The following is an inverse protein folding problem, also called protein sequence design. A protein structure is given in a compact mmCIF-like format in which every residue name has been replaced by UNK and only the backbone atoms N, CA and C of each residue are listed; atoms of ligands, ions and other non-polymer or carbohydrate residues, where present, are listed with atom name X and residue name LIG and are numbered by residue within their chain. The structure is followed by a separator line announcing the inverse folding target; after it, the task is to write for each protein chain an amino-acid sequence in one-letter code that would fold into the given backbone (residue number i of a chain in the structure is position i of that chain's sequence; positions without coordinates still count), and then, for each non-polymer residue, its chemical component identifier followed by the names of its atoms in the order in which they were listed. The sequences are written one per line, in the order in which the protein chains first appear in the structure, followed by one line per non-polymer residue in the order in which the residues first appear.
data_IF_784096162725
#
_entry.id   IF_784096162725
#
_cell.length_a   1.000
_cell.length_b   1.000
_cell.length_c   1.000
_cell.angle_alpha   90.00
_cell.angle_beta   90.00
_cell.angle_gamma   90.00
#
_symmetry.space_group_name_H-M   'P 1'
#
loop_
_entity.id
_entity.type
_entity.pdbx_description
1 polymer ?
#
# COMPACT_ATOMS: atom_id res chain seq x y z
N UNK A 1 21.40 -2.71 14.95
CA UNK A 1 20.06 -3.06 16.13
C UNK A 1 19.08 -3.54 15.78
N UNK A 2 18.48 -3.86 14.52
CA UNK A 2 17.15 -4.65 14.18
C UNK A 2 16.88 -5.99 14.68
N UNK A 3 17.65 -6.57 15.11
CA UNK A 3 17.95 -8.39 15.19
C UNK A 3 17.46 -8.46 16.81
N UNK A 4 17.36 -7.13 17.38
CA UNK A 4 17.54 -7.53 18.85
C UNK A 4 15.86 -6.93 19.23
N UNK A 5 14.97 -5.97 18.47
CA UNK A 5 13.60 -6.27 18.51
C UNK A 5 12.61 -6.94 17.96
N UNK A 6 13.10 -7.32 16.85
CA UNK A 6 12.33 -8.72 16.23
C UNK A 6 11.85 -9.95 17.57
N UNK A 7 13.45 -10.71 17.78
CA UNK A 7 13.10 -11.32 19.02
C UNK A 7 12.66 -11.34 20.65
N UNK A 8 12.55 -9.60 20.69
CA UNK A 8 11.49 -9.29 21.87
C UNK A 8 10.34 -9.54 21.15
N UNK A 9 9.88 -9.16 19.95
CA UNK A 9 8.33 -9.28 19.78
C UNK A 9 7.56 -10.69 19.72
N UNK A 10 8.24 -11.64 18.70
CA UNK A 10 8.23 -13.23 18.87
C UNK A 10 8.03 -13.77 20.21
N UNK A 11 8.75 -13.49 21.09
CA UNK A 11 9.15 -13.68 22.26
C UNK A 11 7.24 -12.89 23.41
N UNK A 12 7.41 -11.85 23.37
CA UNK A 12 6.20 -11.25 23.69
C UNK A 12 5.13 -11.59 23.33
N UNK A 13 4.79 -12.44 21.68
CA UNK A 13 3.35 -12.91 21.27
C UNK A 13 3.61 -14.57 21.71
N UNK A 14 4.52 -15.05 21.75
CA UNK A 14 4.30 -16.51 22.91
C UNK A 14 4.17 -16.16 23.85
N UNK A 15 4.74 -15.08 25.06
CA UNK A 15 4.26 -14.96 26.37
C UNK A 15 2.42 -14.78 26.31
N UNK A 16 2.06 -14.12 25.52
CA UNK A 16 0.87 -13.65 25.08
C UNK A 16 -0.15 -15.07 24.49
N UNK A 17 0.19 -15.49 23.90
CA UNK A 17 -0.93 -16.83 23.30
C UNK A 17 -0.36 -17.95 24.62
N UNK A 18 0.41 -17.97 25.07
CA UNK A 18 0.18 -18.99 26.57
C UNK A 18 -0.80 -18.25 27.66
N UNK A 19 -0.65 -17.19 27.85
CA UNK A 19 -1.67 -15.81 28.95
C UNK A 19 -2.98 -16.58 28.53
N UNK A 20 -3.12 -16.53 26.94
CA UNK A 20 -4.25 -16.32 26.31
C UNK A 20 -4.76 -17.85 26.55
N UNK A 21 -3.92 -18.56 27.12
CA UNK A 21 -4.57 -20.22 26.96
C UNK A 21 -4.63 -20.68 27.97
N UNK A 22 -3.94 -20.33 29.47
CA UNK A 22 -3.82 -20.77 30.32
C UNK A 22 -4.89 -19.77 31.41
N UNK A 23 -5.80 -18.62 30.84
CA UNK A 23 -6.71 -17.91 31.28
C UNK A 23 -8.13 -18.12 30.57
N UNK A 24 -8.47 -19.61 30.34
CA UNK A 24 -9.91 -20.04 30.47
C UNK A 24 -10.49 -19.62 31.59
N UNK A 25 -11.24 -18.42 31.16
CA UNK A 25 -11.85 -17.79 32.42
C UNK A 25 -13.11 -18.08 32.70
N UNK A 26 -13.22 -18.28 33.96
CA UNK A 26 -13.58 -19.48 35.25
C UNK A 26 -15.61 -18.75 34.40
N UNK A 27 -15.69 -17.78 34.00
CA UNK A 27 -16.89 -17.17 33.73
C UNK A 27 -17.76 -17.65 32.28
N UNK A 28 -16.30 -18.19 31.47
CA UNK A 28 -17.18 -19.14 30.60
C UNK A 28 -17.25 -19.86 30.62
N UNK A 29 -16.14 -21.19 31.60
CA UNK A 29 -16.86 -22.35 32.81
C UNK A 29 -18.53 -22.15 33.20
N UNK A 30 -18.97 -21.23 34.03
CA UNK A 30 -19.99 -21.43 34.17
C UNK A 30 -20.80 -20.77 33.47
N UNK A 31 -20.77 -20.53 32.09
CA UNK A 31 -21.99 -19.65 31.30
C UNK A 31 -22.19 -21.48 30.27
N UNK A 32 -20.99 -22.15 30.58
CA UNK A 32 -21.41 -23.35 29.24
C UNK A 32 -21.99 -24.37 30.72
N UNK A 33 -21.53 -24.20 32.53
CA UNK A 33 -21.91 -24.74 33.09
C UNK A 33 -23.89 -24.77 32.93
N UNK A 34 -24.34 -23.61 32.95
CA UNK A 34 -25.37 -23.31 32.83
C UNK A 34 -26.46 -23.87 31.29
N UNK A 35 -25.64 -23.54 29.79
CA UNK A 35 -25.89 -24.06 29.39
C UNK A 35 -26.32 -25.88 29.36
N UNK A 36 -25.08 -26.58 29.88
CA UNK A 36 -25.15 -28.05 30.15
C UNK A 36 -26.28 -28.67 31.01
N UNK A 37 -26.43 -27.94 32.16
CA UNK A 37 -27.29 -28.02 33.58
C UNK A 37 -29.30 -28.41 32.77
N UNK A 38 -29.53 -26.71 31.67
CA UNK A 38 -30.74 -26.99 30.90
C UNK A 38 -30.69 -28.06 29.85
N UNK A 39 -30.30 -28.70 29.45
CA UNK A 39 -29.79 -29.94 28.38
C UNK A 39 -30.88 -31.51 29.24
N UNK A 40 -30.70 -31.55 30.73
CA UNK A 40 -30.40 -31.98 31.01
C UNK A 40 -32.31 -32.39 32.13
N UNK A 41 -33.25 -31.88 31.51
CA UNK A 41 -34.72 -31.94 31.84
C UNK A 41 -35.25 -32.52 30.71
N UNK A 42 -35.47 -33.74 30.72
CA UNK A 42 -36.86 -34.33 29.98
C UNK A 42 -38.19 -34.10 30.50
N UNK A 43 -38.79 -32.68 30.21
CA UNK A 43 -40.18 -33.58 30.50
C UNK A 43 -40.65 -33.54 29.08
N UNK A 44 -41.61 -34.25 29.13
CA UNK A 44 -42.26 -34.60 27.59
C UNK A 44 -43.45 -33.88 27.88
N UNK A 45 -43.83 -32.50 27.21
CA UNK A 45 -44.83 -31.77 27.16
C UNK A 45 -45.37 -31.63 25.47
N UNK A 46 -46.24 -32.78 24.79
CA UNK A 46 -46.37 -32.24 23.47
C UNK A 46 -47.36 -30.89 23.42
N UNK A 47 -46.51 -30.21 22.70
CA UNK A 47 -47.33 -28.53 21.85
C UNK A 47 -46.73 -28.32 20.90
N UNK A 48 -47.35 -28.77 20.17
CA UNK A 48 -48.05 -28.57 18.90
C UNK A 48 -47.95 -26.65 18.70
N UNK A 49 -46.83 -26.25 18.37
CA UNK A 49 -47.21 -24.57 17.41
C UNK A 49 -46.02 -24.84 16.76
N UNK A 50 -46.11 -24.67 15.39
CA UNK A 50 -45.38 -24.64 14.83
C UNK A 50 -45.08 -22.63 14.31
N UNK A 51 -43.95 -22.73 14.95
CA UNK A 51 -43.49 -21.38 14.65
C UNK A 51 -42.30 -20.67 15.67
N UNK A 52 -40.98 -22.13 15.40
CA UNK A 52 -39.69 -21.85 15.29
C UNK A 52 -38.94 -22.39 14.40
N UNK A 53 -38.67 -22.06 13.18
CA UNK A 53 -38.18 -21.97 12.30
C UNK A 53 -36.58 -21.32 12.32
N UNK A 54 -35.35 -22.11 12.64
CA UNK A 54 -33.97 -21.46 12.46
C UNK A 54 -33.33 -20.79 13.37
N UNK A 55 -32.88 -21.64 14.12
CA UNK A 55 -31.75 -21.96 15.08
C UNK A 55 -31.27 -23.32 15.54
N UNK A 56 -30.39 -23.76 15.64
CA UNK A 56 -29.80 -24.75 16.38
C UNK A 56 -30.59 -24.56 17.75
N UNK A 57 -31.00 -25.70 18.21
CA UNK A 57 -32.01 -25.94 19.85
C UNK A 57 -30.69 -26.16 20.98
N UNK A 58 -29.27 -26.25 20.54
CA UNK A 58 -28.32 -26.35 21.03
C UNK A 58 -27.24 -25.54 21.95
N UNK A 59 -27.36 -23.76 21.06
CA UNK A 59 -27.00 -22.77 21.39
C UNK A 59 -28.27 -21.74 21.88
N UNK A 60 -28.37 -21.28 23.25
CA UNK A 60 -29.57 -20.31 23.29
C UNK A 60 -28.78 -19.06 23.18
N UNK A 61 -30.04 -18.75 21.85
CA UNK A 61 -28.85 -17.22 22.45
C UNK A 61 -29.49 -15.88 23.15
N UNK A 62 -28.25 -14.63 23.00
CA UNK A 62 -29.23 -13.93 24.58
C UNK A 62 -30.45 -13.75 24.42
N UNK A 63 -31.10 -13.52 22.93
CA UNK A 63 -32.02 -13.16 23.10
C UNK A 63 -33.25 -14.45 23.48
N UNK A 64 -33.20 -15.57 23.27
CA UNK A 64 -33.95 -16.50 23.24
C UNK A 64 -33.91 -16.43 25.21
N UNK A 65 -33.19 -16.59 25.99
CA UNK A 65 -32.82 -17.16 27.34
C UNK A 65 -33.54 -15.50 28.07
N UNK A 66 -33.51 -13.89 27.40
CA UNK A 66 -33.88 -13.05 27.83
C UNK A 66 -35.30 -13.28 28.13
N UNK A 67 -36.39 -14.00 26.98
CA UNK A 67 -37.51 -14.49 26.81
C UNK A 67 -37.94 -15.56 27.79
N UNK A 68 -37.30 -16.51 28.20
CA UNK A 68 -37.25 -17.65 28.96
C UNK A 68 -37.66 -17.19 30.38
N UNK A 69 -36.60 -16.02 30.35
CA UNK A 69 -36.47 -15.62 31.67
C UNK A 69 -37.81 -14.80 32.28
N UNK A 70 -38.01 -13.99 31.37
CA UNK A 70 -39.65 -13.62 31.33
C UNK A 70 -40.68 -14.50 31.97
N UNK A 71 -40.74 -15.38 30.99
CA UNK A 71 -41.83 -16.38 31.05
C UNK A 71 -41.55 -17.21 32.62
N UNK A 72 -40.42 -17.57 32.94
CA UNK A 72 -40.16 -18.22 34.20
C UNK A 72 -40.77 -17.54 35.06
N UNK A 73 -40.52 -15.99 35.48
CA UNK A 73 -40.95 -15.23 36.27
C UNK A 73 -42.64 -15.25 36.34
N UNK A 74 -42.97 -14.84 35.28
CA UNK A 74 -45.04 -14.99 35.32
C UNK A 74 -45.01 -16.19 36.06
N UNK A 75 -44.67 -17.31 35.41
CA UNK A 75 -45.05 -18.82 36.19
C UNK A 75 -44.60 -18.65 37.73
N UNK A 76 -43.81 -18.32 38.01
CA UNK A 76 -43.14 -18.15 39.66
C UNK A 76 -44.73 -17.41 39.93
N UNK A 77 -44.71 -16.05 39.53
CA UNK A 77 -45.80 -15.18 40.30
C UNK A 77 -47.08 -15.88 40.02
N UNK A 78 -47.48 -16.87 39.35
CA UNK A 78 -48.67 -16.98 39.08
C UNK A 78 -48.82 -18.60 40.10
N UNK A 79 -48.01 -19.32 40.32
CA UNK A 79 -47.64 -20.53 41.12
C UNK A 79 -47.52 -20.04 42.66
N UNK A 80 -46.64 -19.10 42.77
CA UNK A 80 -46.69 -18.41 44.46
C UNK A 80 -48.17 -17.38 44.95
N UNK A 81 -49.01 -17.10 43.87
CA UNK A 81 -50.19 -17.02 44.38
C UNK A 81 -51.30 -17.91 44.36
N UNK A 82 -51.60 -18.69 43.44
CA UNK A 82 -51.91 -19.92 43.28
C UNK A 82 -51.78 -20.74 44.87
N UNK A 83 -50.24 -20.81 45.37
CA UNK A 83 -50.24 -21.60 46.62
C UNK A 83 -50.54 -20.72 47.84
N UNK A 84 -50.11 -19.62 47.92
CA UNK A 84 -50.44 -18.87 48.82
C UNK A 84 -52.44 -18.55 49.06
N UNK A 85 -52.99 -18.74 48.23
CA UNK A 85 -54.59 -19.09 47.67
C UNK A 85 -54.59 -20.25 48.32
N UNK A 86 -54.04 -21.16 48.07
CA UNK A 86 -54.66 -22.39 48.56
C UNK A 86 -54.16 -22.61 50.26
N UNK A 87 -52.82 -22.62 50.60
CA UNK A 87 -52.42 -22.49 51.89
C UNK A 87 -53.31 -21.87 53.01
N UNK A 88 -53.68 -20.61 52.32
CA UNK A 88 -54.82 -19.64 52.76
C UNK A 88 -55.97 -20.53 53.28
N UNK A 89 -56.43 -21.16 52.12
CA UNK A 89 -57.94 -21.61 52.54
C UNK A 89 -57.80 -23.16 53.16
N UNK A 90 -56.57 -23.64 52.91
CA UNK A 90 -56.36 -24.61 53.70
C UNK A 90 -56.41 -24.82 55.31
N UNK A 91 -55.77 -23.30 55.89
CA UNK A 91 -55.87 -22.83 56.82
C UNK A 91 -57.11 -22.12 57.36
N UNK A 92 -58.05 -21.54 56.74
CA UNK A 92 -59.51 -21.08 57.28
C UNK A 92 -59.80 -22.04 57.57
N UNK A 93 -59.87 -23.35 56.24
CA UNK A 93 -61.03 -24.68 56.78
C UNK A 93 -60.12 -25.45 58.00
N UNK A 94 -59.61 -25.60 58.19
CA UNK A 94 -58.45 -26.04 59.51
C UNK A 94 -59.11 -25.42 60.72
N UNK A 95 -58.91 -23.94 61.00
CA UNK A 95 -59.78 -23.14 61.76
C UNK A 95 -61.24 -22.80 62.01
N UNK A 96 -61.83 -23.50 61.17
CA UNK A 96 -63.03 -23.69 61.08
C UNK A 96 -63.52 -24.92 61.87
N UNK A 97 -62.60 -25.82 61.02
CA UNK A 97 -63.02 -27.46 61.77
C UNK A 97 -62.25 -28.25 62.83
N UNK A 98 -61.34 -27.22 63.45
CA UNK A 98 -60.95 -27.23 64.75
C UNK A 98 -61.60 -27.55 65.72
N UNK A 99 -61.50 -28.63 67.00
CA UNK A 99 -62.64 -28.66 68.00
C UNK A 99 -61.94 -27.33 68.85
N UNK A 100 -61.10 -26.86 69.22
CA UNK A 100 -60.69 -25.57 69.80
C UNK A 100 -60.58 -24.36 68.61
N UNK A 101 -61.24 -23.28 68.81
CA UNK A 101 -61.47 -22.37 68.22
C UNK A 101 -60.15 -21.49 68.04
N UNK A 102 -59.40 -21.05 66.70
CA UNK A 102 -58.32 -20.12 67.26
C UNK A 102 -58.45 -18.98 67.14
N UNK A 103 -58.25 -18.13 68.43
CA UNK A 103 -59.18 -17.19 68.52
C UNK A 103 -57.36 -16.06 68.63
N UNK A 104 -57.48 -15.15 67.35
CA UNK A 104 -56.31 -14.34 67.52
C UNK A 104 -56.40 -12.96 67.64
N UNK A 105 -55.69 -12.55 68.91
CA UNK A 105 -56.30 -11.58 69.81
C UNK A 105 -55.20 -10.29 68.90
N UNK A 106 -55.69 -9.00 68.54
CA UNK A 106 -55.87 -8.07 67.66
C UNK A 106 -53.96 -7.31 68.35
N UNK A 107 -53.68 -7.64 69.15
CA UNK A 107 -52.38 -7.12 69.62
C UNK A 107 -51.71 -7.93 68.69
N UNK A 108 -51.91 -9.50 69.05
CA UNK A 108 -50.76 -10.42 68.17
C UNK A 108 -50.69 -10.16 66.65
N UNK A 109 -51.59 -9.51 66.38
CA UNK A 109 -51.90 -9.24 64.55
C UNK A 109 -50.95 -7.68 64.60
N UNK A 110 -51.17 -6.66 65.88
CA UNK A 110 -50.02 -5.75 65.52
C UNK A 110 -48.45 -5.72 65.98
N UNK A 111 -48.33 -6.83 66.65
CA UNK A 111 -47.08 -7.05 66.82
C UNK A 111 -46.48 -7.87 65.47
N UNK A 112 -46.78 -8.50 64.93
CA UNK A 112 -46.75 -9.28 63.58
C UNK A 112 -46.42 -8.56 62.32
N UNK A 113 -47.96 -7.15 62.22
CA UNK A 113 -47.73 -5.92 61.61
C UNK A 113 -46.37 -5.44 61.34
N UNK A 114 -46.14 -4.83 62.82
CA UNK A 114 -44.93 -4.73 62.61
C UNK A 114 -43.49 -4.95 62.95
N UNK A 115 -43.66 -6.29 63.01
CA UNK A 115 -42.40 -7.48 62.42
C UNK A 115 -42.18 -7.25 61.07
N UNK A 116 -43.29 -7.72 60.14
CA UNK A 116 -43.88 -7.31 58.99
C UNK A 116 -43.18 -6.40 58.13
N UNK A 117 -43.38 -5.21 58.43
CA UNK A 117 -43.27 -3.36 58.57
C UNK A 117 -41.98 -3.71 58.36
N UNK A 118 -40.85 -4.15 59.38
CA UNK A 118 -39.35 -4.48 60.21
C UNK A 118 -38.57 -5.06 58.63
N UNK A 119 -39.13 -6.16 58.41
CA UNK A 119 -38.83 -7.21 57.44
C UNK A 119 -38.84 -6.69 56.36
N UNK A 120 -39.78 -5.84 55.48
CA UNK A 120 -40.33 -5.73 54.46
C UNK A 120 -39.38 -4.27 54.04
N UNK A 121 -39.07 -3.43 55.06
CA UNK A 121 -37.94 -2.19 54.72
C UNK A 121 -36.64 -3.00 54.69
N UNK A 122 -36.07 -3.88 55.04
CA UNK A 122 -34.73 -4.82 55.11
C UNK A 122 -34.44 -5.59 54.16
N UNK A 123 -35.75 -6.20 53.01
CA UNK A 123 -35.96 -6.77 51.98
C UNK A 123 -36.20 -5.32 51.05
N UNK A 124 -36.35 -3.90 51.12
CA UNK A 124 -36.44 -3.27 50.12
C UNK A 124 -35.19 -2.68 50.27
N UNK A 125 -34.21 -2.65 51.24
CA UNK A 125 -33.09 -2.20 51.13
C UNK A 125 -32.19 -3.18 50.30
N UNK A 126 -31.90 -4.58 50.80
CA UNK A 126 -31.58 -5.15 50.21
C UNK A 126 -32.10 -5.71 48.97
N UNK A 127 -33.23 -5.30 48.04
CA UNK A 127 -32.96 -5.83 46.69
C UNK A 127 -32.77 -4.47 45.95
N UNK A 128 -32.31 -3.31 46.74
CA UNK A 128 -32.15 -1.84 46.10
C UNK A 128 -30.94 -2.14 45.99
N UNK A 129 -29.98 -2.69 46.93
CA UNK A 129 -28.36 -2.81 46.83
C UNK A 129 -28.09 -4.02 45.77
N UNK A 130 -28.87 -5.21 45.74
CA UNK A 130 -28.79 -6.08 44.63
C UNK A 130 -28.90 -5.42 42.94
N UNK A 131 -30.08 -4.57 42.85
CA UNK A 131 -30.09 -3.82 41.55
C UNK A 131 -29.55 -2.80 41.47
N UNK A 132 -28.11 -2.29 42.42
CA UNK A 132 -27.44 -1.28 41.72
C UNK A 132 -25.82 -1.92 41.70
N UNK A 133 -25.93 -3.18 42.72
CA UNK A 133 -24.32 -4.57 42.10
C UNK A 133 -25.18 -4.64 40.94
N UNK A 134 -25.74 -5.35 40.47
CA UNK A 134 -26.43 -5.69 38.94
C UNK A 134 -26.26 -4.83 38.14
N UNK A 135 -26.84 -3.42 38.28
CA UNK A 135 -26.35 -2.45 37.38
C UNK A 135 -24.91 -1.99 37.44
N UNK A 136 -23.97 -1.95 38.21
CA UNK A 136 -22.22 -2.03 38.21
C UNK A 136 -21.85 -3.14 37.76
N UNK A 137 -21.79 -4.17 37.75
CA UNK A 137 -21.71 -5.71 36.77
C UNK A 137 -21.93 -5.24 35.13
N UNK A 138 -23.43 -5.50 35.14
CA UNK A 138 -24.05 -4.83 33.90
C UNK A 138 -22.93 -3.90 33.16
N UNK A 139 -22.44 -2.60 33.85
CA UNK A 139 -21.63 -1.30 33.31
C UNK A 139 -20.47 -2.19 32.50
N UNK A 140 -19.71 -2.51 33.99
CA UNK A 140 -18.18 -3.46 34.14
C UNK A 140 -18.23 -4.37 33.12
N UNK A 141 -19.21 -5.03 33.11
CA UNK A 141 -19.53 -6.34 31.92
C UNK A 141 -19.31 -5.69 30.55
N UNK A 142 -20.17 -4.66 30.00
CA UNK A 142 -20.16 -3.88 29.11
C UNK A 142 -18.73 -3.02 28.38
N UNK A 143 -18.02 -2.61 29.48
CA UNK A 143 -16.86 -2.12 29.29
C UNK A 143 -15.56 -2.91 29.47
N UNK A 144 -15.73 -4.09 29.61
CA UNK A 144 -14.79 -4.94 29.73
C UNK A 144 -14.99 -5.72 27.95
N UNK A 145 -16.00 -6.01 27.77
CA UNK A 145 -16.44 -6.58 26.69
C UNK A 145 -15.82 -5.63 25.38
N UNK A 146 -16.21 -4.36 25.80
CA UNK A 146 -15.39 -3.13 24.41
C UNK A 146 -13.90 -3.19 24.79
N UNK A 147 -13.18 -3.40 25.80
CA UNK A 147 -12.14 -3.69 26.05
C UNK A 147 -11.24 -4.46 25.13
N UNK A 148 -11.88 -5.87 25.49
CA UNK A 148 -11.40 -7.35 25.00
C UNK A 148 -11.35 -7.26 23.78
N UNK A 149 -12.37 -6.32 23.01
CA UNK A 149 -12.43 -6.49 21.43
C UNK A 149 -11.43 -5.50 20.95
N UNK A 150 -11.03 -4.37 21.54
CA UNK A 150 -10.21 -3.98 21.03
C UNK A 150 -8.95 -4.77 21.13
N UNK A 151 -8.87 -4.97 22.35
CA UNK A 151 -7.34 -5.98 22.54
C UNK A 151 -6.94 -7.43 21.46
N UNK A 152 -8.13 -7.74 20.98
CA UNK A 152 -8.44 -8.63 20.34
C UNK A 152 -7.85 -8.12 18.60
N UNK A 153 -8.30 -7.10 18.13
CA UNK A 153 -7.82 -6.04 16.94
C UNK A 153 -6.35 -5.71 17.36
N UNK A 154 -6.01 -5.11 18.54
CA UNK A 154 -4.40 -5.13 18.83
C UNK A 154 -3.69 -6.25 18.18
N UNK A 155 -3.79 -7.62 18.99
CA UNK A 155 -3.36 -8.73 18.60
C UNK A 155 -3.15 -9.19 17.18
N UNK A 156 -4.06 -8.82 16.39
CA UNK A 156 -4.61 -9.23 14.89
C UNK A 156 -3.40 -8.48 14.19
N UNK A 157 -3.28 -7.18 14.47
CA UNK A 157 -2.30 -6.31 14.16
C UNK A 157 -0.86 -6.82 14.45
N UNK A 158 -1.01 -7.21 15.88
CA UNK A 158 1.04 -7.23 16.24
C UNK A 158 1.17 -8.98 15.48
N UNK A 159 0.32 -9.21 14.73
CA UNK A 159 0.00 -11.22 14.27
C UNK A 159 0.88 -10.83 12.94
N UNK A 160 0.23 -9.72 12.05
CA UNK A 160 0.16 -9.28 10.94
C UNK A 160 1.51 -8.89 10.78
N UNK A 161 2.11 -8.02 11.98
CA UNK A 161 3.58 -7.09 11.36
C UNK A 161 4.64 -7.83 11.48
N UNK A 162 4.94 -8.79 11.66
CA UNK A 162 6.33 -9.09 11.31
C UNK A 162 5.83 -10.11 9.62
N UNK A 163 4.68 -10.42 9.29
CA UNK A 163 5.05 -10.49 7.66
C UNK A 163 4.97 -9.18 7.08
N UNK A 164 4.62 -7.92 6.96
CA UNK A 164 4.60 -7.32 6.71
C UNK A 164 6.37 -6.64 6.49
N UNK A 165 6.66 -6.65 7.68
CA UNK A 165 8.02 -6.54 7.83
C UNK A 165 9.06 -7.54 6.85
N UNK A 166 8.77 -8.56 7.01
CA UNK A 166 9.55 -9.51 6.28
C UNK A 166 9.63 -9.12 4.53
N UNK A 167 8.19 -8.97 4.45
CA UNK A 167 7.73 -8.42 2.68
C UNK A 167 8.62 -7.09 2.74
N UNK A 168 8.58 -6.45 3.80
CA UNK A 168 9.75 -4.93 3.14
C UNK A 168 11.03 -5.07 3.16
N UNK A 169 11.14 -6.18 4.20
CA UNK A 169 13.39 -6.58 3.91
C UNK A 169 13.31 -7.49 2.46
N UNK A 170 12.21 -7.97 2.17
CA UNK A 170 12.50 -8.84 1.00
C UNK A 170 12.59 -7.46 -0.22
N UNK A 171 11.63 -6.96 -0.19
CA UNK A 171 11.65 -5.32 -1.30
C UNK A 171 13.07 -4.74 -0.99
N UNK A 172 13.31 -4.27 0.27
CA UNK A 172 14.79 -3.78 0.37
C UNK A 172 15.78 -4.27 0.17
N UNK A 173 15.69 -6.08 0.01
CA UNK A 173 16.80 -6.74 -0.51
C UNK A 173 16.84 -6.59 -2.05
N UNK A 174 15.40 -6.83 -2.49
CA UNK A 174 15.69 -6.77 -4.22
C UNK A 174 16.06 -5.56 -4.87
N UNK A 175 15.26 -4.49 -4.15
CA UNK A 175 15.64 -3.02 -4.50
C UNK A 175 17.38 -2.49 -4.37
N UNK A 176 18.15 -3.79 -3.77
CA UNK A 176 19.45 -3.01 -3.11
C UNK A 176 20.39 -3.94 -4.24
N UNK A 177 19.72 -5.25 -4.75
CA UNK A 177 20.12 -5.67 -5.76
C UNK A 177 19.94 -5.09 -7.45
N UNK A 178 18.96 -4.35 -7.50
CA UNK A 178 18.20 -3.72 -8.69
C UNK A 178 19.51 -2.58 -8.64
N UNK A 179 19.36 -1.87 -7.93
CA UNK A 179 20.19 -0.77 -7.74
C UNK A 179 21.55 -1.01 -6.49
N UNK A 180 22.40 -1.58 -7.05
CA UNK A 180 23.47 -1.78 -6.34
C UNK A 180 23.68 -0.47 -6.03
N UNK A 181 23.93 0.09 -4.33
CA UNK A 181 24.20 1.26 -3.79
C UNK A 181 25.17 2.21 -4.93
N UNK A 182 25.22 3.24 -5.34
CA UNK A 182 26.53 3.67 -6.25
C UNK A 182 27.65 3.27 -5.88
N UNK A 183 28.17 3.32 -4.37
CA UNK A 183 29.78 3.14 -3.57
C UNK A 183 29.70 1.49 -4.17
N UNK A 184 29.23 0.67 -5.17
CA UNK A 184 29.34 -0.96 -5.43
C UNK A 184 29.38 -0.79 -7.21
N UNK A 185 29.16 0.53 -8.13
CA UNK A 185 29.46 0.37 -8.97
C UNK A 185 30.50 1.06 -9.41
N UNK A 186 31.66 0.25 -9.70
CA UNK A 186 32.84 0.73 -10.10
C UNK A 186 33.09 2.14 -10.87
N UNK A 187 32.01 2.67 -11.53
CA UNK A 187 32.13 3.90 -11.69
C UNK A 187 32.54 5.13 -10.51
N UNK A 188 33.23 5.64 -10.55
CA UNK A 188 33.29 6.53 -9.64
C UNK A 188 32.96 7.80 -9.84
N UNK A 189 32.62 8.11 -11.09
CA UNK A 189 31.79 9.01 -11.70
C UNK A 189 30.47 9.01 -11.14
N UNK A 190 29.83 7.99 -10.81
CA UNK A 190 28.49 7.22 -10.41
C UNK A 190 28.96 7.98 -8.74
N UNK A 191 29.51 7.51 -7.86
CA UNK A 191 30.03 7.79 -6.70
C UNK A 191 30.14 9.36 -6.10
N UNK A 192 30.09 10.22 -7.20
CA UNK A 192 30.36 11.90 -6.71
C UNK A 192 29.23 12.42 -5.63
N UNK A 193 29.16 13.35 -4.79
CA UNK A 193 28.47 13.97 -4.35
C UNK A 193 27.64 14.82 -5.40
N UNK A 194 26.20 15.41 -5.03
CA UNK A 194 25.61 15.93 -5.42
C UNK A 194 26.08 17.50 -6.39
N UNK A 195 26.84 18.04 -5.63
CA UNK A 195 27.89 19.45 -6.19
C UNK A 195 28.31 19.22 -6.95
N UNK A 196 29.58 17.90 -6.98
CA UNK A 196 30.54 17.91 -7.75
C UNK A 196 29.76 17.21 -9.09
N UNK A 197 28.75 16.47 -9.15
CA UNK A 197 27.93 15.65 -10.35
C UNK A 197 27.31 17.22 -11.24
N UNK A 198 26.54 18.41 -10.61
CA UNK A 198 26.96 19.85 -10.94
C UNK A 198 27.62 20.31 -11.92
N UNK A 199 28.71 20.16 -10.91
CA UNK A 199 29.82 20.95 -11.69
C UNK A 199 30.50 20.14 -13.22
N UNK A 200 30.48 18.63 -13.13
CA UNK A 200 30.69 17.94 -14.37
C UNK A 200 29.33 18.12 -15.53
N UNK A 201 28.20 18.32 -14.78
CA UNK A 201 27.55 18.28 -15.98
C UNK A 201 27.64 19.64 -16.59
N UNK A 202 27.97 20.82 -15.51
CA UNK A 202 28.51 22.32 -16.52
C UNK A 202 29.20 21.96 -17.52
N UNK A 203 30.66 21.25 -17.04
CA UNK A 203 31.66 21.08 -18.15
C UNK A 203 31.60 20.41 -19.36
N UNK A 204 30.86 19.33 -19.00
CA UNK A 204 30.11 18.64 -20.28
C UNK A 204 29.02 19.58 -21.04
N UNK A 205 28.11 20.55 -20.51
CA UNK A 205 27.34 21.06 -21.20
C UNK A 205 28.41 22.35 -22.08
N UNK A 206 29.27 22.77 -21.54
CA UNK A 206 29.90 23.60 -22.04
C UNK A 206 31.14 22.90 -23.07
N UNK A 207 31.46 21.70 -23.19
CA UNK A 207 32.02 21.35 -24.18
C UNK A 207 31.01 20.98 -25.48
N UNK A 208 30.07 20.09 -24.84
CA UNK A 208 28.83 19.96 -26.28
C UNK A 208 28.58 21.60 -26.71
N UNK A 209 28.48 22.70 -26.23
CA UNK A 209 28.52 24.39 -26.62
C UNK A 209 29.75 24.48 -27.80
N UNK A 210 31.03 23.99 -27.33
CA UNK A 210 32.31 24.06 -27.93
C UNK A 210 32.21 23.48 -29.11
N UNK A 211 31.70 22.08 -29.28
CA UNK A 211 31.59 21.54 -30.30
C UNK A 211 30.26 22.05 -31.18
N UNK A 212 29.26 21.93 -30.50
CA UNK A 212 28.27 22.21 -31.64
C UNK A 212 29.04 23.99 -32.20
N UNK A 213 29.11 24.50 -31.50
CA UNK A 213 29.99 25.76 -32.20
C UNK A 213 30.80 25.56 -33.63
N UNK A 214 31.99 24.40 -32.90
CA UNK A 214 32.97 23.89 -34.00
C UNK A 214 32.28 23.38 -35.12
N UNK A 215 30.63 22.54 -35.06
CA UNK A 215 30.50 22.13 -36.50
C UNK A 215 29.85 23.28 -37.00
N UNK A 216 29.30 24.23 -36.59
CA UNK A 216 28.28 25.52 -36.92
C UNK A 216 29.44 25.84 -37.80
N UNK A 217 30.90 26.34 -37.16
CA UNK A 217 31.45 26.97 -38.26
C UNK A 217 31.93 26.10 -39.10
N UNK A 218 32.50 25.19 -39.14
CA UNK A 218 33.00 23.72 -40.22
C UNK A 218 31.90 23.67 -41.68
N UNK A 219 30.28 23.49 -40.84
CA UNK A 219 29.68 23.28 -41.93
C UNK A 219 29.33 25.16 -42.74
N UNK A 220 29.71 26.14 -41.90
CA UNK A 220 29.43 27.15 -42.94
C UNK A 220 31.05 27.35 -43.69
N UNK A 221 32.01 27.17 -43.34
CA UNK A 221 33.16 27.13 -44.36
C UNK A 221 33.49 25.86 -45.79
N UNK A 222 32.46 24.51 -45.18
CA UNK A 222 32.42 23.44 -46.14
C UNK A 222 32.08 24.09 -47.75
N UNK A 223 30.90 24.68 -47.73
CA UNK A 223 30.27 25.62 -48.74
C UNK A 223 31.02 26.66 -49.34
N UNK A 224 31.63 27.08 -48.87
CA UNK A 224 32.48 28.10 -49.10
C UNK A 224 33.93 27.51 -49.97
N UNK A 225 34.45 26.47 -49.21
CA UNK A 225 35.28 25.86 -49.31
C UNK A 225 35.25 25.06 -50.87
N UNK A 226 33.80 24.49 -50.98
CA UNK A 226 33.37 23.98 -52.18
C UNK A 226 32.94 24.90 -53.51
N UNK A 227 32.84 26.38 -53.44
CA UNK A 227 32.94 27.54 -54.13
C UNK A 227 33.90 27.53 -54.64
N UNK A 228 34.80 27.60 -53.74
CA UNK A 228 36.62 27.93 -54.64
C UNK A 228 37.54 26.91 -54.86
N UNK A 229 36.97 25.59 -54.71
CA UNK A 229 37.17 24.57 -55.57
C UNK A 229 36.70 24.35 -56.68
N UNK A 230 35.56 25.00 -56.89
CA UNK A 230 34.57 24.76 -58.19
C UNK A 230 35.12 25.50 -59.26
N UNK A 231 35.44 26.83 -58.64
CA UNK A 231 36.32 27.89 -59.37
C UNK A 231 37.88 27.65 -59.76
N UNK A 232 38.49 27.00 -59.06
CA UNK A 232 40.23 26.30 -59.39
C UNK A 232 39.75 25.20 -60.26
N UNK A 233 38.72 24.33 -60.17
CA UNK A 233 38.42 23.70 -61.53
C UNK A 233 37.63 24.37 -62.57
N UNK A 234 37.18 24.99 -62.57
CA UNK A 234 37.10 26.04 -63.41
C UNK A 234 38.30 26.11 -64.38
N UNK A 235 39.18 27.18 -63.71
CA UNK A 235 39.97 28.21 -63.91
C UNK A 235 41.54 26.47 -64.78
N UNK A 236 41.45 25.71 -64.17
CA UNK A 236 42.21 24.44 -64.17
C UNK A 236 41.70 24.15 -65.88
N UNK A 237 40.28 23.82 -66.08
CA UNK A 237 39.77 23.66 -67.28
C UNK A 237 40.05 24.49 -68.15
N UNK A 238 39.61 25.84 -68.22
CA UNK A 238 40.17 26.78 -68.88
C UNK A 238 41.86 26.46 -69.44
N UNK A 239 42.53 26.95 -68.72
CA UNK A 239 44.25 26.15 -68.84
C UNK A 239 44.06 24.05 -69.44
N UNK A 240 43.88 23.71 -69.24
CA UNK A 240 43.97 22.26 -69.59
C UNK A 240 43.38 22.51 -71.40
N UNK A 241 42.41 23.03 -71.50
CA UNK A 241 41.55 23.91 -72.93
C UNK A 241 42.73 24.46 -73.66
N UNK A 242 43.23 25.56 -73.10
CA UNK A 242 44.55 26.53 -74.03
C UNK A 242 45.61 25.47 -74.07
N UNK A 243 45.99 24.97 -73.12
CA UNK A 243 47.05 24.11 -73.21
C UNK A 243 47.00 23.09 -74.48
N UNK A 244 45.84 22.10 -74.70
CA UNK A 244 45.42 21.59 -75.68
C UNK A 244 45.17 22.24 -76.96
N UNK A 245 44.90 23.61 -76.66
CA UNK A 245 44.69 24.18 -78.16
C UNK A 245 46.61 24.22 -78.67
N UNK A 246 47.30 25.04 -77.62
CA UNK A 246 48.48 25.50 -77.63
C UNK A 246 49.42 24.11 -78.23
N UNK A 247 49.56 22.91 -77.77
CA UNK A 247 49.63 21.57 -78.15
C UNK A 247 49.24 21.44 -79.49
N UNK A 248 48.10 21.99 -79.91
CA UNK A 248 47.34 21.37 -81.36
C UNK A 248 47.74 22.36 -82.27
N UNK A 249 48.51 23.52 -82.03
CA UNK A 249 49.11 24.47 -82.76
C UNK A 249 50.78 24.01 -83.32
N UNK A 250 51.06 23.57 -82.05
CA UNK A 250 52.65 23.53 -82.37
C UNK A 250 52.89 21.93 -82.91
N UNK A 251 51.85 21.11 -83.03
CA UNK A 251 52.03 19.72 -83.70
C UNK A 251 51.63 19.95 -85.18
N UNK A 252 50.34 20.83 -85.41
CA UNK A 252 50.35 21.38 -86.81
C UNK A 252 51.42 22.01 -87.10
N UNK A 253 52.26 22.78 -86.52
CA UNK A 253 53.26 23.84 -87.06
C UNK A 253 54.30 22.58 -87.22
N UNK A 254 54.41 21.81 -86.61
CA UNK A 254 55.70 20.64 -86.72
C UNK A 254 55.10 19.77 -87.53
N UNK A 255 54.16 19.72 -88.01
CA UNK A 255 53.37 18.93 -89.09
C UNK A 255 53.43 19.41 -90.35
N UNK A 256 53.25 20.65 -90.52
CA UNK A 256 53.25 21.61 -91.57
C UNK A 256 54.67 21.29 -92.39
N UNK A 257 55.71 21.75 -91.33
CA UNK A 257 57.29 21.65 -91.13
C UNK A 257 57.31 20.20 -91.94
N UNK A 258 57.09 19.07 -91.19
CA UNK A 258 57.62 18.26 -91.80
C UNK A 258 56.88 17.60 -93.34
N UNK A 259 55.43 18.27 -93.86
CA UNK A 259 55.21 17.86 -95.26
C UNK A 259 55.47 18.84 -96.13
N UNK A 260 56.67 19.78 -95.60
CA UNK A 260 57.61 20.61 -96.51
C UNK A 260 56.99 22.07 -97.17
N UNK A 261 56.17 22.62 -96.09
CA UNK A 261 55.02 23.80 -96.38
C UNK A 261 56.04 25.06 -96.21
N UNK A 262 56.32 25.90 -97.33
CA UNK A 262 57.16 27.13 -96.51
C UNK A 262 56.13 28.34 -96.25
N UNK A 263 56.43 28.31 -94.33
CA UNK A 263 55.69 29.06 -93.80
C UNK A 263 55.53 30.61 -94.66
N UNK A 264 54.32 31.35 -94.46
CA UNK A 264 53.75 32.46 -95.12
C UNK A 264 54.72 33.45 -94.04
N UNK A 265 55.07 33.19 -93.16
CA UNK A 265 55.88 33.97 -92.14
C UNK A 265 57.40 33.82 -92.73
N UNK A 266 57.68 33.18 -92.94
CA UNK A 266 59.23 32.95 -92.94
C UNK A 266 59.05 33.29 -95.17
N UNK A 267 58.15 33.46 -95.54
CA UNK A 267 57.78 33.84 -96.60
C UNK A 267 57.87 35.64 -96.89
N UNK A 268 57.13 36.14 -96.11
CA UNK A 268 57.48 37.71 -95.55
C UNK A 268 58.81 37.98 -94.57
N UNK A 269 59.36 36.88 -94.05
CA UNK A 269 60.64 37.17 -93.29
C UNK A 269 61.90 36.73 -94.80
N UNK A 270 61.72 36.21 -95.40
CA UNK A 270 62.80 36.40 -96.92
C UNK A 270 62.35 37.07 -97.76
N UNK A 271 61.19 37.59 -98.10
CA UNK A 271 60.50 38.75 -98.84
C UNK A 271 61.68 39.94 -98.06
N UNK A 272 61.46 39.93 -96.82
CA UNK A 272 62.23 41.70 -96.00
C UNK A 272 62.98 41.51 -96.23
N UNK A 273 63.75 40.03 -95.88
CA UNK A 273 65.14 40.17 -95.95
C UNK A 273 65.89 40.28 -97.53
N UNK A 274 65.24 40.12 -98.41
CA UNK A 274 65.08 39.75 -100.12
C UNK A 274 65.46 41.64 -100.13
N UNK A 275 64.07 42.36 -99.55
CA UNK A 275 63.92 43.90 -99.80
C UNK A 275 65.04 44.62 -99.16
N UNK A 276 65.61 44.00 -97.44
CA UNK A 276 66.89 44.80 -97.11
C UNK A 276 68.30 44.46 -98.01
N UNK A 277 68.41 43.50 -98.39
CA UNK A 277 69.40 43.38 -99.04
C UNK A 277 69.38 44.09 -100.60
N UNK A 278 68.17 44.01 -101.38
CA UNK A 278 68.17 45.20 -102.40
C UNK A 278 68.47 46.97 -101.76
N UNK A 279 68.07 47.07 -100.85
CA UNK A 279 68.42 47.85 -100.05
C UNK A 279 69.93 48.48 -99.76
N UNK A 280 70.59 47.09 -99.00
CA UNK A 280 72.09 46.89 -98.60
C UNK A 280 72.99 47.04 -100.40
N UNK A 281 72.59 46.58 -101.31
CA UNK A 281 73.18 46.82 -102.55
C UNK A 281 72.91 48.09 -103.23
N UNK A 282 72.28 48.88 -102.69
CA UNK A 282 71.84 50.50 -103.42
C UNK A 282 72.36 51.86 -102.66
N UNK A 283 73.21 51.43 -101.99
CA UNK A 283 74.17 52.07 -100.83
C UNK A 283 75.57 51.51 -100.89
#
# INVERSE_FOLDING_TARGET
MAVTTTTTTTTALEQLTLLQSSASLSLLDLATSFTKDTAQEPSGARTSDASSTYSDPDVPTPASLAADLAHYKELFDKLSFSYIEQVTKEKFLRAITAETPLFIEPADNAALESQLALEEEELKEQKAQVAALTQQLEARGRELATRYEGLVEQGQMVQDLPGHLAELEAQIAELRGEYPSPVKSGDEQLNLPLADTLVLLAEQQKELAETEAQIAALQSEGPERARELARVEEELAGLTTQKKMAVGRAREARARKEAGGIDEVERRGRWLRAEEALLSDFV
#
